data_IF_872340172306
#
_entry.id   IF_872340172306
#
_cell.length_a   1.000
_cell.length_b   1.000
_cell.length_c   1.000
_cell.angle_alpha   90.00
_cell.angle_beta   90.00
_cell.angle_gamma   90.00
#
_symmetry.space_group_name_H-M   'P 1'
#
loop_
_entity.id
_entity.type
_entity.pdbx_description
1 polymer ?
#
# COMPACT_ATOMS: atom_id res chain seq x y z
N UNK A 1 -20.20 3.46 -20.84
CA UNK A 1 -20.84 2.62 -19.66
C UNK A 1 -20.39 1.69 -20.01
N UNK A 2 -19.64 0.80 -18.96
CA UNK A 2 -20.14 -0.94 -19.23
C UNK A 2 -21.07 -0.85 -18.18
N UNK A 3 -21.94 -0.90 -18.33
CA UNK A 3 -23.45 -0.89 -17.75
C UNK A 3 -23.39 -2.37 -17.02
N UNK A 4 -22.49 -2.73 -15.93
CA UNK A 4 -22.56 -3.73 -14.67
C UNK A 4 -21.44 -3.49 -14.32
N UNK A 5 -20.49 -2.42 -14.02
CA UNK A 5 -19.59 -3.23 -13.19
C UNK A 5 -20.32 -3.08 -11.36
N UNK A 6 -20.17 -4.02 -11.31
CA UNK A 6 -21.36 -4.21 -9.79
C UNK A 6 -20.54 -3.31 -8.65
N UNK A 7 -19.28 -2.54 -9.00
CA UNK A 7 -18.64 -2.14 -8.18
C UNK A 7 -19.25 -0.57 -7.58
N UNK A 8 -19.20 0.07 -6.36
CA UNK A 8 -19.50 1.57 -6.49
C UNK A 8 -18.02 2.27 -6.84
N UNK A 9 -18.36 3.69 -7.08
CA UNK A 9 -17.75 4.08 -8.04
C UNK A 9 -16.01 4.80 -6.19
N UNK A 10 -15.50 4.56 -6.84
CA UNK A 10 -14.10 4.97 -5.98
C UNK A 10 -13.42 4.04 -5.25
N UNK A 11 -14.30 2.34 -5.70
CA UNK A 11 -12.82 1.37 -5.35
C UNK A 11 -12.30 1.16 -6.08
N UNK A 12 -10.79 1.03 -5.46
CA UNK A 12 -9.49 0.80 -6.43
C UNK A 12 -9.82 -0.87 -6.60
N UNK A 13 -9.12 -1.36 -7.91
CA UNK A 13 -9.57 -2.60 -8.37
C UNK A 13 -8.34 -2.73 -9.06
N UNK A 14 -7.35 -4.07 -8.84
CA UNK A 14 -6.58 -3.86 -9.54
C UNK A 14 -6.68 -4.24 -11.14
N UNK A 15 -5.81 -4.30 -11.74
CA UNK A 15 -5.40 -4.31 -13.33
C UNK A 15 -4.73 -4.82 -14.10
N UNK A 16 -4.61 -5.50 -14.65
CA UNK A 16 -3.42 -6.44 -15.33
C UNK A 16 -2.55 -5.72 -16.14
N UNK A 17 -3.13 -4.63 -17.27
CA UNK A 17 -2.45 -3.70 -18.01
C UNK A 17 -1.95 -2.09 -17.82
N UNK A 18 -1.19 -1.60 -17.89
CA UNK A 18 -0.66 -0.13 -18.02
C UNK A 18 -1.43 0.80 -18.10
N UNK A 19 -2.70 0.08 -19.07
CA UNK A 19 -3.65 0.86 -20.01
C UNK A 19 -5.24 0.14 -18.88
N UNK A 20 -5.47 1.52 -17.91
CA UNK A 20 -7.33 0.83 -17.66
C UNK A 20 -7.80 0.83 -18.47
N UNK A 21 -9.23 0.27 -18.79
CA UNK A 21 -10.39 0.27 -19.33
C UNK A 21 -11.16 1.93 -19.51
N UNK A 22 -11.77 2.28 -20.42
CA UNK A 22 -12.41 3.42 -20.38
C UNK A 22 -12.96 3.66 -19.05
N UNK A 23 -13.07 4.43 -18.97
CA UNK A 23 -13.73 4.79 -17.58
C UNK A 23 -13.50 5.42 -16.26
N UNK A 24 -12.10 4.32 -16.73
CA UNK A 24 -11.39 4.01 -14.99
C UNK A 24 -10.19 5.20 -15.12
N UNK A 25 -9.89 5.38 -13.99
CA UNK A 25 -8.54 6.13 -13.36
C UNK A 25 -7.97 5.46 -13.15
N UNK A 26 -6.10 6.18 -13.14
CA UNK A 26 -5.64 5.07 -12.34
C UNK A 26 -5.41 5.73 -10.96
N UNK A 27 -4.86 4.88 -10.02
CA UNK A 27 -4.47 5.31 -8.36
C UNK A 27 -2.80 5.83 -8.48
N UNK A 28 -2.89 6.85 -8.94
CA UNK A 28 -1.36 7.30 -9.13
C UNK A 28 -1.28 8.50 -8.38
N UNK A 29 -2.13 9.13 -7.44
CA UNK A 29 -1.90 10.64 -6.92
C UNK A 29 -2.84 11.62 -7.51
N UNK A 30 -3.06 11.40 -8.66
CA UNK A 30 -3.51 12.58 -9.41
C UNK A 30 -4.74 12.87 -8.83
N UNK A 31 -4.94 14.23 -9.27
CA UNK A 31 -6.08 15.18 -9.00
C UNK A 31 -7.35 14.83 -10.07
N UNK A 32 -8.54 15.01 -9.93
CA UNK A 32 -9.57 14.79 -10.92
C UNK A 32 -10.38 16.14 -10.83
N UNK A 33 -11.31 16.39 -11.45
CA UNK A 33 -12.40 17.28 -11.56
C UNK A 33 -13.67 16.85 -10.67
N UNK A 34 -13.57 17.77 -9.72
CA UNK A 34 -14.94 17.10 -9.11
C UNK A 34 -16.17 17.43 -9.98
N UNK A 35 -16.43 18.72 -11.03
CA UNK A 35 -17.46 18.67 -12.09
C UNK A 35 -17.63 17.85 -12.95
N UNK A 36 -16.80 16.70 -13.55
CA UNK A 36 -16.29 15.64 -14.10
C UNK A 36 -16.84 14.21 -13.57
N UNK A 37 -16.35 14.24 -12.33
CA UNK A 37 -16.61 12.86 -11.67
C UNK A 37 -16.93 13.45 -10.29
N UNK A 38 -18.20 13.88 -9.98
CA UNK A 38 -18.93 14.40 -8.62
C UNK A 38 -19.31 13.12 -7.84
N UNK A 39 -19.68 11.94 -8.64
CA UNK A 39 -19.68 10.42 -7.78
C UNK A 39 -18.06 9.76 -6.68
N UNK A 40 -16.99 10.58 -8.16
CA UNK A 40 -15.78 10.19 -7.03
C UNK A 40 -15.09 11.04 -6.12
N UNK A 41 -15.59 12.33 -6.36
CA UNK A 41 -15.37 13.54 -5.33
C UNK A 41 -16.38 13.16 -3.80
N UNK A 42 -17.24 12.78 -4.19
CA UNK A 42 -17.65 11.72 -2.71
C UNK A 42 -17.25 10.79 -2.08
N UNK A 43 -16.34 10.22 -3.14
CA UNK A 43 -15.50 8.77 -2.31
C UNK A 43 -14.07 9.79 -1.81
N UNK A 44 -13.83 10.33 -2.66
CA UNK A 44 -12.55 11.22 -2.49
C UNK A 44 -12.66 12.98 -2.56
N UNK A 45 -12.94 13.14 -1.08
CA UNK A 45 -13.44 14.72 -0.97
C UNK A 45 -12.26 15.42 -1.31
N UNK A 46 -11.11 14.94 -1.10
CA UNK A 46 -9.49 16.09 -1.46
C UNK A 46 -9.66 15.92 -2.93
N UNK A 47 -10.09 15.65 -3.62
CA UNK A 47 -10.21 15.92 -4.95
C UNK A 47 -9.04 14.93 -5.96
N UNK A 48 -8.22 13.92 -4.97
CA UNK A 48 -7.10 13.16 -5.63
C UNK A 48 -7.39 11.76 -5.47
N UNK A 49 -6.83 11.18 -6.55
CA UNK A 49 -6.75 9.42 -6.12
C UNK A 49 -5.92 9.57 -5.27
N UNK A 50 -5.75 8.62 -4.46
CA UNK A 50 -4.67 7.58 -3.73
C UNK A 50 -3.51 7.21 -4.54
N UNK A 51 -2.23 7.47 -4.50
CA UNK A 51 -1.05 6.74 -4.65
C UNK A 51 -0.86 5.39 -4.15
N UNK A 52 -1.38 4.35 -5.39
CA UNK A 52 -1.08 2.70 -4.83
C UNK A 52 -0.01 2.25 -5.51
N UNK A 53 0.97 2.86 -5.78
CA UNK A 53 2.12 2.52 -6.97
C UNK A 53 3.41 1.94 -5.38
N UNK A 54 3.36 0.53 -5.63
CA UNK A 54 4.19 -0.02 -4.85
C UNK A 54 3.54 -0.35 -3.29
N UNK A 55 1.98 0.29 -3.12
CA UNK A 55 1.53 0.03 -2.05
C UNK A 55 0.69 -1.75 -1.77
N UNK A 56 0.89 -1.77 -0.89
CA UNK A 56 -0.44 -3.02 -0.19
C UNK A 56 -1.82 -2.52 0.61
N UNK A 57 -2.55 -2.12 -0.36
CA UNK A 57 -4.14 -2.39 0.50
C UNK A 57 -4.23 -3.33 1.94
N UNK A 58 -4.77 -2.66 3.45
CA UNK A 58 -4.87 -3.14 4.15
C UNK A 58 -6.07 -2.48 4.79
N UNK A 59 -7.26 -3.57 5.57
CA UNK A 59 -8.40 -2.92 5.62
C UNK A 59 -8.05 -2.08 7.08
N UNK A 60 -8.93 -0.98 7.54
CA UNK A 60 -9.34 -0.55 8.27
C UNK A 60 -9.49 -1.01 9.76
N UNK A 61 -8.66 -0.87 10.65
CA UNK A 61 -8.81 -1.51 11.76
C UNK A 61 -10.61 -1.52 12.59
N UNK A 62 -11.38 -0.22 11.92
CA UNK A 62 -12.61 -0.19 12.77
C UNK A 62 -12.53 -0.34 14.00
N UNK A 63 -12.20 -0.54 15.37
CA UNK A 63 -12.11 -1.02 16.33
C UNK A 63 -11.85 -2.31 16.95
N UNK A 64 -11.37 -2.94 16.22
CA UNK A 64 -11.18 -4.56 15.82
C UNK A 64 -9.51 -4.51 17.29
N UNK A 65 -9.07 -3.36 17.09
CA UNK A 65 -7.92 -3.08 18.03
C UNK A 65 -6.96 -3.96 17.78
N UNK A 66 -6.66 -4.62 16.14
CA UNK A 66 -6.00 -5.23 15.48
C UNK A 66 -4.48 -4.43 15.07
N UNK A 67 -5.22 -3.26 14.64
CA UNK A 67 -4.27 -1.77 14.07
C UNK A 67 -4.19 -0.96 14.56
N UNK A 68 -4.96 -0.29 15.79
CA UNK A 68 -5.49 0.83 16.64
C UNK A 68 -4.69 1.92 16.29
N UNK A 69 -5.33 2.83 16.07
CA UNK A 69 -5.07 4.01 15.76
C UNK A 69 -4.55 4.56 14.30
N UNK A 70 -4.88 3.78 13.55
CA UNK A 70 -5.07 4.11 11.64
C UNK A 70 -6.05 4.58 11.41
N UNK A 71 -5.46 5.39 10.66
CA UNK A 71 -6.21 6.56 9.68
C UNK A 71 -6.68 5.82 8.56
N UNK A 72 -8.10 5.74 7.75
CA UNK A 72 -8.36 5.26 6.49
C UNK A 72 -7.86 5.97 5.62
N UNK A 73 -7.29 5.82 4.25
CA UNK A 73 -5.75 6.13 3.65
C UNK A 73 -5.07 6.69 4.20
N UNK A 74 -4.52 6.02 4.99
CA UNK A 74 -3.28 6.80 6.19
C UNK A 74 -2.17 6.23 5.22
N UNK A 75 -0.93 6.25 4.87
CA UNK A 75 0.58 5.36 4.89
C UNK A 75 0.61 4.96 5.78
N UNK A 76 1.36 3.87 5.43
CA UNK A 76 2.23 3.01 6.41
C UNK A 76 3.39 2.22 5.60
N UNK A 77 4.53 2.78 6.86
CA UNK A 77 6.03 2.14 6.28
C UNK A 77 5.75 0.57 6.66
N UNK A 78 6.67 -0.34 5.76
CA UNK A 78 6.80 -1.46 6.14
C UNK A 78 7.34 -1.72 7.69
N UNK A 79 7.03 -2.73 7.91
CA UNK A 79 7.88 -3.24 9.57
C UNK A 79 9.00 -4.35 9.06
N UNK A 80 9.91 -4.43 9.73
CA UNK A 80 10.68 -5.52 10.04
C UNK A 80 10.12 -6.03 10.81
N UNK A 81 9.95 -7.72 10.54
CA UNK A 81 9.65 -8.57 11.85
C UNK A 81 10.86 -9.51 11.73
N UNK A 82 11.67 -8.77 12.83
CA UNK A 82 12.99 -10.01 13.47
C UNK A 82 12.71 -11.20 14.54
N UNK A 83 13.35 -11.97 14.23
CA UNK A 83 13.40 -13.33 14.94
C UNK A 83 14.76 -13.84 15.26
N UNK A 84 15.15 -14.46 16.17
CA UNK A 84 16.66 -15.16 16.75
C UNK A 84 16.38 -16.16 15.76
N UNK A 85 17.37 -16.74 14.52
CA UNK A 85 18.16 -16.93 13.88
C UNK A 85 18.58 -18.01 14.84
N UNK A 86 19.05 -19.40 14.23
CA UNK A 86 19.66 -20.74 14.81
C UNK A 86 21.24 -20.06 15.77
N UNK A 87 20.84 -19.96 16.86
CA UNK A 87 22.16 -19.65 17.97
C UNK A 87 23.14 -19.29 18.21
N UNK A 88 23.13 -17.58 17.95
CA UNK A 88 23.26 -16.66 18.41
C UNK A 88 22.43 -15.30 18.96
N UNK A 89 23.20 -15.48 20.46
CA UNK A 89 22.07 -14.50 21.53
C UNK A 89 21.58 -12.97 20.39
N UNK A 90 20.54 -12.74 19.89
CA UNK A 90 19.70 -12.06 19.59
C UNK A 90 19.84 -10.90 18.54
N UNK A 91 20.74 -11.06 17.71
CA UNK A 91 21.00 -9.99 16.35
C UNK A 91 19.96 -10.84 15.35
N UNK A 92 19.48 -9.94 14.61
CA UNK A 92 18.94 -9.76 13.54
C UNK A 92 20.43 -10.20 12.08
N UNK A 93 20.79 -10.87 11.84
CA UNK A 93 21.66 -11.17 10.52
C UNK A 93 21.14 -10.18 9.42
N UNK A 94 22.00 -8.95 9.24
CA UNK A 94 21.43 -7.92 8.01
C UNK A 94 22.78 -8.21 7.31
N UNK A 95 22.59 -8.11 5.70
CA UNK A 95 23.93 -8.00 4.45
C UNK A 95 23.98 -6.56 4.56
N UNK A 96 24.20 -6.28 5.24
CA UNK A 96 25.04 -4.97 5.47
C UNK A 96 26.09 -4.10 5.15
N UNK A 97 26.82 -5.13 4.86
CA UNK A 97 28.36 -4.71 4.46
C UNK A 97 28.91 -5.79 3.96
N UNK A 98 30.02 -5.65 3.42
CA UNK A 98 31.06 -6.62 2.78
C UNK A 98 31.82 -7.03 3.83
N UNK A 99 31.81 -6.49 4.89
CA UNK A 99 32.87 -6.96 5.40
C UNK A 99 32.27 -7.65 6.32
N UNK A 100 30.80 -7.79 6.75
CA UNK A 100 30.46 -8.28 7.77
C UNK A 100 29.39 -9.47 6.98
N UNK A 101 28.86 -10.97 7.57
CA UNK A 101 28.43 -11.91 6.69
C UNK A 101 27.42 -12.52 7.51
N UNK A 102 26.27 -12.07 7.75
CA UNK A 102 25.35 -12.69 8.89
C UNK A 102 25.92 -12.60 10.22
N UNK A 103 26.37 -10.98 10.83
CA UNK A 103 26.93 -10.88 11.73
C UNK A 103 28.03 -10.82 11.96
N UNK A 104 28.83 -11.78 11.18
CA UNK A 104 30.23 -12.67 11.16
C UNK A 104 30.92 -12.17 11.00
N UNK A 105 32.08 -11.81 10.78
CA UNK A 105 33.64 -11.08 10.27
C UNK A 105 33.39 -12.17 9.22
N UNK A 106 34.05 -11.49 8.17
CA UNK A 106 34.06 -12.70 7.15
C UNK A 106 35.35 -12.71 7.33
N UNK A 107 35.87 -14.18 7.30
CA UNK A 107 37.36 -14.44 7.23
C UNK A 107 37.53 -14.85 5.59
N UNK A 108 38.72 -14.21 5.64
CA UNK A 108 39.60 -14.19 4.00
C UNK A 108 39.91 -15.66 3.98
#
# INVERSE_FOLDING_TARGET
MGEGSALPVGVPVPWPSATPPAGWLKCNGAAFSSEMYPKLAKAYPTNKLPDLRGEFIRGWDDGRGIDAGREILSFQEGTIVSGFDDNDTGDISSLSSTQYGFGDTLSS
#
